data_IF_752997218639
#
_entry.id   IF_752997218639
#
_cell.length_a   1.000
_cell.length_b   1.000
_cell.length_c   1.000
_cell.angle_alpha   90.00
_cell.angle_beta   90.00
_cell.angle_gamma   90.00
#
_symmetry.space_group_name_H-M   'P 1'
#
loop_
_entity.id
_entity.type
_entity.pdbx_description
1 polymer ?
#
# COMPACT_ATOMS: atom_id res chain seq x y z
N UNK A 1 -11.58 -28.37 1.65
CA UNK A 1 -10.29 -28.86 1.23
C UNK A 1 -10.41 -28.45 -0.80
N UNK A 2 -10.22 -27.40 -0.76
CA UNK A 2 -10.74 -27.11 -2.75
C UNK A 2 -9.15 -27.59 -3.32
N UNK A 3 -9.30 -28.80 -3.82
CA UNK A 3 -8.23 -29.47 -5.17
C UNK A 3 -7.29 -28.15 -5.44
N UNK A 4 -5.95 -27.98 -5.13
CA UNK A 4 -5.43 -26.69 -5.86
C UNK A 4 -5.20 -26.67 -7.18
N UNK A 5 -5.79 -25.64 -7.69
CA UNK A 5 -5.70 -25.20 -9.22
C UNK A 5 -3.68 -25.46 -9.58
N UNK A 6 -3.64 -25.84 -10.38
CA UNK A 6 -2.12 -25.97 -10.58
C UNK A 6 -1.69 -25.35 -11.87
N UNK A 7 -1.56 -23.84 -11.91
CA UNK A 7 -1.82 -23.39 -13.53
C UNK A 7 0.06 -23.07 -13.27
N UNK A 8 0.14 -22.68 -14.89
CA UNK A 8 1.63 -22.91 -15.45
C UNK A 8 1.91 -21.11 -15.28
N UNK A 9 1.56 -20.08 -13.81
CA UNK A 9 1.99 -19.77 -13.25
C UNK A 9 2.59 -18.24 -14.75
N UNK A 10 1.49 -18.24 -15.64
CA UNK A 10 2.32 -17.47 -16.73
C UNK A 10 1.81 -16.07 -16.58
N UNK A 11 -0.02 -15.93 -16.15
CA UNK A 11 -0.29 -14.35 -15.83
C UNK A 11 -0.81 -14.37 -14.73
N UNK A 12 -0.81 -13.73 -13.82
CA UNK A 12 -1.81 -13.34 -12.66
C UNK A 12 -3.18 -12.96 -12.94
N UNK A 13 -3.80 -13.44 -12.49
CA UNK A 13 -5.30 -13.25 -13.16
C UNK A 13 -5.95 -12.04 -12.30
N UNK A 14 -5.86 -11.70 -10.48
CA UNK A 14 -6.57 -11.79 -9.43
C UNK A 14 -5.27 -11.11 -8.96
N UNK A 15 -5.97 -10.32 -7.74
CA UNK A 15 -5.30 -9.62 -6.72
C UNK A 15 -4.67 -10.63 -5.48
N UNK A 16 -4.82 -12.06 -5.54
CA UNK A 16 -4.56 -12.89 -4.74
C UNK A 16 -3.42 -13.79 -5.62
N UNK A 17 -3.37 -13.77 -6.83
CA UNK A 17 -2.33 -14.16 -7.56
C UNK A 17 -0.97 -12.63 -7.85
N UNK A 18 -1.00 -11.99 -7.49
CA UNK A 18 0.19 -10.58 -7.50
C UNK A 18 0.21 -10.27 -6.09
N UNK A 19 -0.59 -11.17 -4.81
CA UNK A 19 0.20 -10.95 -3.92
C UNK A 19 1.01 -12.05 -3.26
N UNK A 20 0.69 -13.14 -3.92
CA UNK A 20 1.62 -14.39 -3.99
C UNK A 20 3.11 -14.08 -4.86
N UNK A 21 2.86 -13.45 -6.08
CA UNK A 21 4.28 -13.05 -6.45
C UNK A 21 4.65 -12.12 -5.46
N UNK A 22 4.16 -11.06 -4.54
CA UNK A 22 4.70 -10.25 -3.82
C UNK A 22 5.58 -11.19 -2.74
N UNK A 23 4.51 -11.96 -2.27
CA UNK A 23 5.38 -13.05 -0.87
C UNK A 23 6.71 -13.85 -1.30
N UNK A 24 7.01 -13.94 -2.56
CA UNK A 24 7.82 -15.17 -3.34
C UNK A 24 9.24 -13.79 -3.75
N UNK A 25 8.91 -12.12 -3.87
CA UNK A 25 9.82 -11.49 -4.42
C UNK A 25 10.34 -10.68 -2.66
N UNK A 26 9.49 -10.20 -2.09
CA UNK A 26 9.62 -9.62 -1.18
C UNK A 26 9.83 -10.12 -0.29
N UNK A 27 11.27 -9.97 0.82
CA UNK A 27 11.82 -10.33 2.20
C UNK A 27 10.47 -10.45 2.71
N UNK A 28 10.67 -11.73 3.64
CA UNK A 28 9.79 -12.09 4.44
C UNK A 28 9.69 -11.06 5.22
N UNK A 29 10.16 -10.64 6.40
CA UNK A 29 9.95 -9.29 7.53
C UNK A 29 9.23 -8.18 6.37
N UNK A 30 9.27 -8.24 5.28
CA UNK A 30 8.50 -6.71 5.28
C UNK A 30 7.19 -7.37 4.29
N UNK A 31 7.39 -8.79 3.34
CA UNK A 31 5.83 -9.01 3.39
C UNK A 31 4.99 -9.52 4.39
N UNK A 32 5.64 -9.74 5.33
CA UNK A 32 4.69 -9.84 6.84
C UNK A 32 4.40 -8.70 7.41
N UNK A 33 5.16 -7.28 7.25
CA UNK A 33 4.57 -6.27 7.66
C UNK A 33 3.68 -5.55 7.02
N UNK A 34 3.74 -5.68 5.35
CA UNK A 34 2.56 -5.28 4.53
C UNK A 34 1.67 -6.21 4.97
N UNK A 35 1.16 -7.98 4.66
CA UNK A 35 0.47 -8.17 5.00
C UNK A 35 -0.23 -9.11 6.01
N UNK A 36 0.38 -8.43 7.04
CA UNK A 36 -0.30 -8.99 8.43
C UNK A 36 -0.79 -8.05 9.41
N UNK A 37 -1.47 -8.42 9.76
CA UNK A 37 -2.23 -7.91 10.76
C UNK A 37 -2.26 -7.68 12.22
N UNK A 38 -3.40 -6.76 13.22
CA UNK A 38 -2.80 -6.90 14.57
C UNK A 38 -3.13 -8.36 15.43
N UNK A 39 -2.70 -9.09 16.23
CA UNK A 39 -3.17 -9.95 17.36
C UNK A 39 -3.03 -11.05 16.53
N UNK A 40 -3.71 -12.18 16.42
CA UNK A 40 -4.41 -13.41 15.18
C UNK A 40 -4.64 -13.17 13.88
N UNK A 41 -5.18 -11.45 13.71
CA UNK A 41 -5.61 -11.14 12.43
C UNK A 41 -7.12 -11.51 12.46
N UNK A 42 -7.58 -11.81 13.72
CA UNK A 42 -9.38 -12.04 13.66
C UNK A 42 -10.11 -10.92 12.82
N UNK A 43 -9.96 -10.16 13.24
CA UNK A 43 -10.36 -8.90 12.28
C UNK A 43 -10.04 -8.58 11.01
N UNK A 44 -8.68 -9.13 9.85
CA UNK A 44 -8.31 -9.16 9.12
C UNK A 44 -9.58 -10.19 8.00
N UNK A 45 -9.42 -11.24 8.63
CA UNK A 45 -10.41 -12.13 8.18
C UNK A 45 -11.62 -12.15 8.21
N UNK A 46 -11.66 -11.48 9.08
CA UNK A 46 -13.66 -10.64 9.24
C UNK A 46 -14.30 -10.30 8.23
N UNK A 47 -13.39 -8.81 7.72
CA UNK A 47 -13.55 -7.94 6.85
C UNK A 47 -13.73 -8.39 5.67
N UNK A 48 -12.81 -9.59 5.30
CA UNK A 48 -12.60 -10.32 4.42
C UNK A 48 -13.98 -11.29 3.96
N UNK A 49 -14.52 -12.23 4.95
CA UNK A 49 -15.35 -13.01 5.09
C UNK A 49 -16.58 -12.05 4.68
N UNK A 50 -16.42 -11.43 5.61
CA UNK A 50 -18.10 -10.38 5.25
C UNK A 50 -18.51 -9.81 4.19
N UNK A 51 -17.20 -9.21 3.21
CA UNK A 51 -17.53 -8.83 2.17
C UNK A 51 -18.26 -10.20 0.91
N UNK A 52 -17.10 -11.45 1.20
CA UNK A 52 -17.50 -12.32 0.18
C UNK A 52 -18.84 -13.16 0.59
N UNK A 53 -19.88 -13.06 1.61
CA UNK A 53 -20.89 -12.97 2.56
C UNK A 53 -22.15 -12.37 1.37
N UNK A 54 -21.62 -11.43 0.68
CA UNK A 54 -22.64 -10.51 -0.10
C UNK A 54 -22.89 -11.34 -1.35
N UNK A 55 -23.83 -11.90 -2.07
CA UNK A 55 -24.07 -12.31 -3.32
C UNK A 55 -24.91 -11.21 -3.85
N UNK A 56 -24.33 -11.03 -5.14
CA UNK A 56 -25.31 -10.31 -6.24
C UNK A 56 -25.78 -11.43 -6.59
N UNK A 57 -27.20 -10.70 -6.90
CA UNK A 57 -28.16 -11.31 -7.83
C UNK A 57 -28.06 -10.97 -8.92
N UNK A 58 -27.71 -12.01 -10.33
CA UNK A 58 -28.06 -11.78 -11.41
C UNK A 58 -29.08 -11.17 -12.11
N UNK A 59 -29.16 -9.89 -12.93
CA UNK A 59 -30.56 -9.77 -13.43
C UNK A 59 -29.91 -10.02 -14.94
N UNK A 60 -31.23 -10.44 -15.61
CA UNK A 60 -30.37 -11.05 -17.04
C UNK A 60 -31.49 -10.60 -18.06
N UNK A 61 -31.50 -10.64 -19.12
CA UNK A 61 -32.64 -9.90 -20.36
C UNK A 61 -32.13 -8.50 -20.23
N UNK A 62 -30.73 -7.63 -19.87
CA UNK A 62 -30.28 -6.04 -19.61
C UNK A 62 -29.74 -6.08 -20.88
N UNK A 63 -29.85 -4.87 -21.34
CA UNK A 63 -28.48 -4.24 -22.28
C UNK A 63 -27.69 -4.01 -21.49
N UNK A 64 -26.66 -4.26 -21.83
CA UNK A 64 -25.06 -4.34 -21.22
C UNK A 64 -23.65 -3.85 -21.99
N UNK A 65 -24.08 -3.33 -23.31
CA UNK A 65 -23.12 -3.09 -24.26
C UNK A 65 -22.41 -1.67 -24.13
N UNK A 66 -22.94 -1.43 -23.47
CA UNK A 66 -22.53 0.40 -22.66
C UNK A 66 -22.19 0.01 -21.25
N UNK A 67 -21.42 0.11 -20.44
CA UNK A 67 -20.70 -0.09 -19.33
C UNK A 67 -19.99 1.32 -19.35
N UNK A 68 -20.90 2.31 -18.13
CA UNK A 68 -20.07 3.36 -17.90
C UNK A 68 -19.55 3.35 -16.44
N UNK A 69 -18.20 3.45 -15.57
CA UNK A 69 -17.99 2.91 -14.36
C UNK A 69 -17.77 4.66 -13.84
N UNK A 70 -17.73 5.66 -14.48
CA UNK A 70 -17.37 6.88 -14.26
C UNK A 70 -18.15 7.42 -12.91
N UNK A 71 -17.39 7.86 -11.92
CA UNK A 71 -18.32 8.47 -10.79
C UNK A 71 -17.56 10.37 -10.69
N UNK A 72 -18.27 11.11 -9.72
CA UNK A 72 -17.41 12.08 -8.80
C UNK A 72 -17.54 11.68 -7.61
N UNK A 73 -16.21 11.79 -7.04
CA UNK A 73 -15.82 11.13 -5.57
C UNK A 73 -15.01 12.71 -5.12
N UNK A 74 -15.68 13.72 -3.99
CA UNK A 74 -15.31 14.83 -3.40
C UNK A 74 -14.98 15.90 -4.20
N UNK A 75 -15.86 16.12 -5.33
CA UNK A 75 -15.75 17.01 -6.36
C UNK A 75 -14.63 16.99 -7.64
N UNK A 76 -14.21 15.93 -7.66
CA UNK A 76 -13.56 15.42 -8.73
C UNK A 76 -14.06 14.09 -9.59
N UNK A 77 -13.84 14.28 -11.00
CA UNK A 77 -14.17 13.10 -11.99
C UNK A 77 -13.46 11.67 -11.82
N UNK A 78 -13.67 10.81 -11.60
CA UNK A 78 -13.01 9.11 -11.42
C UNK A 78 -13.45 8.49 -12.67
N UNK A 79 -12.36 7.50 -13.03
CA UNK A 79 -12.72 7.06 -14.33
C UNK A 79 -13.71 5.51 -13.83
N UNK A 80 -13.57 5.69 -12.43
CA UNK A 80 -13.93 4.27 -11.66
C UNK A 80 -13.72 4.53 -10.11
N UNK A 81 -14.73 3.69 -9.56
CA UNK A 81 -15.34 4.49 -7.85
C UNK A 81 -14.27 3.79 -7.00
N UNK A 82 -12.72 3.75 -7.74
CA UNK A 82 -11.88 3.41 -6.26
C UNK A 82 -10.93 4.46 -6.50
N UNK A 83 -10.10 4.46 -4.90
CA UNK A 83 -8.48 5.16 -5.04
C UNK A 83 -7.45 4.56 -4.46
N UNK A 84 -6.77 4.83 -4.63
CA UNK A 84 -5.67 3.72 -4.29
C UNK A 84 -4.91 4.20 -2.97
N UNK A 85 -5.28 3.40 -1.07
CA UNK A 85 -4.90 4.03 -0.20
C UNK A 85 -3.78 3.84 0.23
N UNK A 86 -3.43 5.16 1.24
CA UNK A 86 -2.40 5.27 1.82
C UNK A 86 -1.83 4.73 2.56
N UNK A 87 -0.35 3.67 1.74
CA UNK A 87 0.72 2.60 2.38
C UNK A 87 1.46 3.77 2.48
N UNK A 88 2.09 3.77 3.88
CA UNK A 88 4.06 3.34 4.29
C UNK A 88 4.62 2.67 4.12
N UNK A 89 5.63 3.28 3.59
CA UNK A 89 6.66 2.46 3.50
C UNK A 89 7.35 1.99 1.96
N UNK A 90 5.85 2.12 1.37
CA UNK A 90 6.06 1.12 -0.16
C UNK A 90 7.38 1.08 -0.66
N UNK A 91 7.88 1.96 -1.06
CA UNK A 91 9.62 2.01 -1.11
C UNK A 91 10.04 0.87 -1.01
N UNK A 92 9.86 0.38 0.30
CA UNK A 92 10.79 -1.34 0.41
C UNK A 92 9.89 -2.17 0.13
N UNK A 93 8.84 -2.19 -0.75
CA UNK A 93 7.85 -3.10 -1.14
C UNK A 93 8.40 -3.44 -2.47
N UNK A 94 8.52 -2.25 -3.96
CA UNK A 94 8.58 -2.00 -4.95
C UNK A 94 9.74 -0.95 -4.87
N UNK A 95 10.86 -1.16 -6.08
CA UNK A 95 11.43 0.26 -6.39
C UNK A 95 10.49 1.36 -6.65
N UNK A 96 10.62 2.14 -5.89
CA UNK A 96 9.84 3.59 -5.58
C UNK A 96 8.03 4.14 -5.49
N UNK A 97 7.89 2.61 -4.71
CA UNK A 97 6.59 2.17 -5.39
C UNK A 97 5.54 3.12 -5.03
N UNK A 98 5.49 4.38 -4.09
CA UNK A 98 5.13 5.30 -4.44
C UNK A 98 4.67 5.88 -5.63
N UNK A 99 5.54 6.35 -6.23
CA UNK A 99 5.67 7.29 -7.18
C UNK A 99 5.44 6.30 -8.42
N UNK A 100 5.60 5.02 -8.77
CA UNK A 100 4.77 3.69 -9.64
C UNK A 100 3.00 3.96 -9.54
N UNK A 101 3.21 3.44 -8.12
CA UNK A 101 1.54 3.69 -7.96
C UNK A 101 0.81 5.15 -8.30
N UNK A 102 1.18 6.06 -8.09
CA UNK A 102 0.84 7.30 -8.10
C UNK A 102 0.63 7.69 -9.80
N UNK A 103 1.75 7.20 -10.58
CA UNK A 103 1.74 7.32 -12.49
C UNK A 103 0.48 5.78 -12.55
N UNK A 104 0.46 4.59 -11.51
CA UNK A 104 -0.56 3.91 -12.25
C UNK A 104 -2.09 4.41 -12.35
N UNK A 105 -2.23 4.99 -10.98
CA UNK A 105 -4.08 5.62 -10.68
C UNK A 105 -4.23 6.48 -11.29
N UNK A 106 -2.98 7.43 -12.04
CA UNK A 106 -3.11 8.40 -13.06
C UNK A 106 -3.67 7.64 -14.14
N UNK A 107 -2.58 7.50 -15.02
CA UNK A 107 -2.99 6.19 -16.72
C UNK A 107 -4.71 5.82 -16.12
N UNK A 108 -4.93 5.14 -14.98
CA UNK A 108 -6.32 4.51 -14.62
C UNK A 108 -7.38 5.90 -14.10
N UNK A 109 -6.84 6.87 -13.88
CA UNK A 109 -7.92 8.05 -14.07
C UNK A 109 -8.48 7.69 -12.35
N UNK A 110 -8.31 7.17 -11.68
CA UNK A 110 -8.33 7.29 -10.13
C UNK A 110 -7.33 8.25 -9.09
N UNK A 111 -7.86 8.00 -8.42
CA UNK A 111 -6.77 9.17 -7.32
C UNK A 111 -5.79 8.52 -6.76
N UNK A 112 -4.56 8.62 -5.96
CA UNK A 112 -3.76 8.37 -5.27
C UNK A 112 -3.85 8.66 -4.22
N UNK A 113 -3.91 8.13 -3.00
CA UNK A 113 -3.45 8.73 -1.73
C UNK A 113 -2.22 8.69 -1.59
N UNK A 114 -0.95 9.63 -1.16
CA UNK A 114 0.17 9.84 -0.29
C UNK A 114 -0.04 9.53 1.29
N UNK A 115 0.56 8.78 1.41
CA UNK A 115 1.54 8.69 3.14
C UNK A 115 1.74 9.50 3.86
N UNK A 116 2.05 10.09 4.55
CA UNK A 116 2.69 10.94 5.70
C UNK A 116 4.23 10.06 5.65
N UNK A 117 3.87 8.59 5.82
CA UNK A 117 5.17 7.75 6.16
C UNK A 117 5.62 6.93 4.95
N UNK A 118 5.77 7.68 4.03
CA UNK A 118 5.81 7.12 2.48
C UNK A 118 7.59 7.23 2.56
N UNK A 119 7.72 6.40 1.65
CA UNK A 119 9.66 7.01 1.18
C UNK A 119 9.62 7.60 0.06
N UNK A 120 8.69 8.07 -1.10
CA UNK A 120 8.49 8.80 -1.71
C UNK A 120 8.10 10.04 -0.61
N UNK A 121 8.68 11.05 -0.56
CA UNK A 121 7.91 12.25 -0.39
C UNK A 121 6.84 12.97 -1.27
N UNK A 122 6.28 14.24 -0.51
CA UNK A 122 5.64 14.95 -1.62
C UNK A 122 5.64 15.40 -2.70
N UNK A 123 6.71 15.88 -2.69
CA UNK A 123 7.62 16.89 -4.28
C UNK A 123 8.00 15.77 -5.03
N UNK A 124 8.41 14.17 -4.87
CA UNK A 124 8.88 13.42 -6.01
C UNK A 124 7.50 13.16 -6.40
N UNK A 125 6.47 12.71 -5.66
CA UNK A 125 5.43 12.40 -6.12
C UNK A 125 4.37 13.11 -7.05
N UNK A 126 4.77 14.19 -6.43
CA UNK A 126 4.33 15.86 -7.59
C UNK A 126 5.33 16.16 -9.09
N UNK A 127 6.27 15.65 -8.84
CA UNK A 127 7.06 15.45 -9.97
C UNK A 127 7.11 14.43 -11.02
N UNK A 128 6.68 13.44 -10.59
CA UNK A 128 6.61 12.34 -11.25
C UNK A 128 4.78 12.35 -11.69
N UNK A 129 3.78 12.91 -11.40
CA UNK A 129 2.90 12.89 -11.81
C UNK A 129 2.40 14.09 -12.14
N UNK A 130 1.09 14.64 -13.28
CA UNK A 130 0.36 15.20 -13.97
C UNK A 130 -0.66 16.28 -12.97
N UNK A 131 -1.55 14.77 -12.62
CA UNK A 131 -2.72 14.62 -12.37
C UNK A 131 -2.62 15.16 -10.58
N UNK A 132 -2.87 16.14 -10.12
CA UNK A 132 -3.16 16.09 -8.41
C UNK A 132 -3.62 14.38 -7.76
N UNK A 133 -2.88 14.80 -6.74
CA UNK A 133 -3.06 13.02 -5.78
C UNK A 133 -3.54 13.73 -4.38
N UNK A 134 -4.07 12.91 -3.49
CA UNK A 134 -4.56 12.84 -2.24
C UNK A 134 -3.55 12.85 -1.23
N UNK A 135 -3.60 13.57 0.31
CA UNK A 135 -2.91 13.37 0.82
C UNK A 135 -3.23 12.60 2.31
N UNK A 136 -2.77 11.50 2.99
CA UNK A 136 -2.82 10.84 4.58
C UNK A 136 -2.18 12.22 5.26
N UNK A 137 -2.54 12.50 6.11
CA UNK A 137 -2.26 13.03 7.55
C UNK A 137 -2.32 12.07 9.03
N UNK A 138 -0.93 11.97 9.63
CA UNK A 138 -0.95 11.33 10.96
C UNK A 138 -0.71 12.80 11.59
N UNK A 139 -1.44 12.51 12.55
CA UNK A 139 -1.60 13.84 13.58
C UNK A 139 -0.27 13.07 14.78
N UNK A 140 0.86 13.83 14.41
CA UNK A 140 1.61 13.72 15.41
C UNK A 140 1.25 14.73 16.30
N UNK A 141 2.11 14.76 17.79
CA UNK A 141 2.52 15.57 19.00
C UNK A 141 2.95 16.63 18.65
N UNK A 142 3.78 17.25 17.86
CA UNK A 142 4.29 18.20 16.85
C UNK A 142 3.39 18.59 16.15
N UNK A 143 2.34 20.10 16.68
CA UNK A 143 1.84 20.41 15.26
C UNK A 143 2.05 21.43 14.37
N UNK A 144 3.52 22.04 14.71
CA UNK A 144 4.74 22.46 13.38
C UNK A 144 4.34 21.68 12.46
N UNK A 145 4.90 20.59 12.97
CA UNK A 145 5.05 19.38 11.66
C UNK A 145 4.15 18.96 11.17
N UNK A 146 2.95 18.63 11.27
CA UNK A 146 1.42 18.67 10.69
C UNK A 146 1.14 19.94 9.63
N UNK A 147 1.33 20.95 10.51
CA UNK A 147 1.15 22.69 10.08
C UNK A 147 2.29 22.54 8.02
N UNK A 148 3.20 21.89 8.45
CA UNK A 148 4.09 22.13 7.42
C UNK A 148 3.88 20.90 6.58
N UNK A 149 3.56 19.67 6.77
CA UNK A 149 2.89 18.74 5.75
C UNK A 149 2.10 19.16 5.05
N UNK A 150 1.00 19.62 6.13
CA UNK A 150 -0.37 20.61 4.76
C UNK A 150 0.22 21.51 3.94
N UNK A 151 0.92 22.19 4.21
CA UNK A 151 1.52 23.34 3.56
C UNK A 151 2.47 22.59 2.32
N UNK A 152 3.03 21.89 2.48
CA UNK A 152 3.59 20.95 1.46
C UNK A 152 2.66 20.11 0.71
N UNK A 153 1.94 19.61 1.26
CA UNK A 153 0.58 18.97 0.11
C UNK A 153 -0.28 20.46 -0.49
N UNK A 154 -0.83 20.80 0.35
CA UNK A 154 -1.27 22.24 -0.93
C UNK A 154 -0.67 22.87 -1.61
N UNK A 155 1.46 22.84 -1.48
CA UNK A 155 2.12 23.55 -2.44
C UNK A 155 1.94 22.08 -4.12
N UNK A 156 2.09 21.28 -3.37
CA UNK A 156 2.04 20.26 -4.28
C UNK A 156 0.19 20.27 -5.37
N UNK A 157 -0.27 20.56 -4.76
CA UNK A 157 -1.90 20.70 -5.10
C UNK A 157 -2.88 19.97 -4.88
N UNK A 158 -2.68 19.28 -3.79
CA UNK A 158 -3.50 18.20 -3.17
C UNK A 158 -5.19 18.57 -2.88
N UNK A 159 -6.01 17.89 -3.62
CA UNK A 159 -7.17 18.78 -3.61
C UNK A 159 -7.56 17.81 -1.74
N UNK A 160 -7.15 16.94 -1.78
CA UNK A 160 -8.21 16.21 -0.77
C UNK A 160 -7.17 15.89 0.66
N UNK A 161 -7.73 16.38 2.04
CA UNK A 161 -6.27 15.93 2.84
C UNK A 161 -7.31 14.56 3.58
N UNK A 162 -6.53 13.71 3.93
CA UNK A 162 -7.27 12.15 4.32
C UNK A 162 -6.42 12.13 5.91
N UNK A 163 -7.34 12.46 6.68
CA UNK A 163 -7.27 12.76 8.31
C UNK A 163 -7.41 10.90 8.97
N UNK A 164 -5.87 10.35 8.78
CA UNK A 164 -6.01 8.92 10.02
C UNK A 164 -5.85 9.63 11.22
N UNK A 165 -7.28 8.79 11.87
CA UNK A 165 -7.36 8.83 13.42
C UNK A 165 -7.15 7.68 14.23
N UNK A 166 -7.12 6.28 13.38
CA UNK A 166 -7.28 5.32 14.25
C UNK A 166 -5.74 4.80 14.67
N UNK A 167 -4.67 5.21 14.55
CA UNK A 167 -3.48 5.24 14.97
C UNK A 167 -2.78 5.70 16.40
N UNK A 168 -3.44 6.02 17.39
CA UNK A 168 -3.11 6.58 18.66
C UNK A 168 -1.86 5.60 19.26
N UNK A 169 -2.18 4.61 19.11
CA UNK A 169 -1.26 3.59 19.56
C UNK A 169 -0.88 2.84 18.50
N UNK A 170 0.43 2.22 18.23
CA UNK A 170 0.73 1.47 17.45
C UNK A 170 -0.06 -0.16 17.82
N UNK A 171 -0.76 -0.74 16.85
CA UNK A 171 -1.13 -2.15 17.26
C UNK A 171 -0.29 -3.28 17.01
N UNK A 172 -0.58 -4.08 18.61
CA UNK A 172 0.23 -5.13 18.45
C UNK A 172 0.11 -6.35 17.33
N UNK A 173 1.02 -6.46 15.67
CA UNK A 173 1.10 -7.04 15.27
C UNK A 173 2.27 -8.37 15.29
N UNK A 174 1.57 -9.42 15.36
CA UNK A 174 2.36 -10.66 16.02
C UNK A 174 3.38 -11.34 14.96
N UNK A 175 3.43 -10.85 13.75
CA UNK A 175 4.00 -11.01 12.53
C UNK A 175 5.25 -10.37 12.75
N UNK A 176 5.22 -8.70 12.98
CA UNK A 176 6.54 -8.08 12.97
C UNK A 176 7.40 -8.04 14.38
N UNK A 177 6.31 -8.58 15.49
CA UNK A 177 7.29 -9.37 16.86
C UNK A 177 7.88 -10.76 16.60
N UNK A 178 7.49 -11.43 15.62
CA UNK A 178 8.13 -12.82 15.12
C UNK A 178 9.30 -12.23 14.22
N UNK A 179 9.31 -11.52 13.17
CA UNK A 179 10.04 -10.90 12.49
C UNK A 179 11.39 -10.00 13.49
N UNK A 180 11.18 -9.62 14.75
CA UNK A 180 11.86 -8.63 14.93
C UNK A 180 12.58 -7.72 14.55
N UNK A 181 10.90 -6.71 13.94
CA UNK A 181 10.74 -5.82 13.17
C UNK A 181 10.73 -4.69 14.52
N UNK A 182 9.70 -4.72 15.52
CA UNK A 182 9.47 -4.27 16.76
C UNK A 182 10.29 -5.00 17.80
N UNK A 183 11.15 -4.17 19.36
CA UNK A 183 11.47 -4.13 20.40
C UNK A 183 13.11 -4.63 20.00
N UNK A 184 13.46 -5.66 21.28
CA UNK A 184 15.31 -5.76 21.20
C UNK A 184 15.27 -6.75 20.14
N UNK A 185 16.08 -6.76 19.40
CA UNK A 185 16.50 -8.40 18.68
C UNK A 185 17.72 -8.57 18.67
N UNK A 186 17.59 -10.39 19.11
CA UNK A 186 19.28 -10.61 19.61
C UNK A 186 20.23 -10.30 18.33
N UNK A 187 21.84 -11.03 18.10
CA UNK A 187 22.41 -10.77 17.39
C UNK A 187 22.12 -11.87 16.28
N UNK A 188 21.50 -12.96 16.72
CA UNK A 188 21.10 -14.51 15.71
C UNK A 188 19.97 -14.16 15.04
N UNK A 189 18.92 -13.17 15.67
CA UNK A 189 17.59 -12.51 15.07
C UNK A 189 18.43 -11.49 14.13
N UNK A 190 18.98 -10.88 14.50
CA UNK A 190 19.43 -9.66 13.53
C UNK A 190 20.02 -10.42 12.27
N UNK A 191 20.98 -11.28 12.51
CA UNK A 191 21.94 -12.45 11.33
C UNK A 191 20.26 -13.09 10.57
N UNK A 192 20.01 -13.49 10.84
CA UNK A 192 18.63 -14.30 9.69
C UNK A 192 17.55 -13.49 9.43
N UNK A 193 17.19 -12.19 9.64
CA UNK A 193 16.86 -11.13 9.08
C UNK A 193 17.95 -10.49 8.10
N UNK A 194 18.82 -10.68 7.91
CA UNK A 194 20.08 -10.19 7.05
C UNK A 194 19.90 -11.00 5.88
N UNK A 195 20.05 -12.85 6.58
CA UNK A 195 19.95 -14.08 5.48
C UNK A 195 18.64 -13.64 4.63
N UNK A 196 17.70 -13.40 5.09
CA UNK A 196 16.06 -13.22 4.74
C UNK A 196 16.38 -11.77 3.75
N UNK A 197 17.04 -11.05 3.95
CA UNK A 197 17.23 -9.70 2.91
C UNK A 197 18.11 -10.04 1.74
N UNK A 198 19.45 -10.87 1.60
CA UNK A 198 20.53 -11.88 0.98
C UNK A 198 19.67 -12.65 -0.08
N UNK A 199 18.67 -13.50 0.79
CA UNK A 199 17.84 -14.57 -0.24
C UNK A 199 16.75 -14.11 -1.00
N UNK A 200 16.77 -12.85 -1.44
CA UNK A 200 15.78 -12.41 -2.47
C UNK A 200 16.35 -11.69 -3.46
N UNK A 201 16.99 -12.08 -4.36
CA UNK A 201 18.84 -11.03 -5.09
C UNK A 201 17.21 -10.25 -6.02
N UNK A 202 16.22 -10.45 -6.62
CA UNK A 202 15.40 -9.60 -7.38
C UNK A 202 15.20 -8.03 -6.49
N UNK A 203 14.65 -8.09 -4.92
CA UNK A 203 14.32 -7.29 -4.10
C UNK A 203 15.77 -6.35 -3.96
N UNK A 204 16.73 -7.12 -3.29
CA UNK A 204 18.22 -6.68 -3.24
C UNK A 204 18.67 -6.08 -4.30
N UNK A 205 18.42 -6.64 -5.80
CA UNK A 205 18.96 -5.39 -6.60
C UNK A 205 17.84 -4.37 -7.35
N UNK A 206 16.60 -4.27 -6.47
CA UNK A 206 15.29 -3.58 -7.17
C UNK A 206 15.02 -2.02 -6.34
N UNK A 207 15.32 -2.76 -5.06
CA UNK A 207 14.95 -2.24 -3.64
C UNK A 207 16.20 -1.70 -3.01
N UNK A 208 17.03 -2.68 -2.77
CA UNK A 208 17.71 -2.28 -1.73
C UNK A 208 19.19 -1.67 -2.05
N UNK A 209 19.79 -1.83 -3.42
CA UNK A 209 20.47 -1.17 -4.40
C UNK A 209 19.78 -0.04 -5.15
N UNK A 210 18.92 -0.48 -6.37
CA UNK A 210 18.23 0.28 -6.57
C UNK A 210 17.21 1.65 -6.40
N UNK A 211 16.49 1.36 -5.36
CA UNK A 211 15.57 1.94 -4.76
C UNK A 211 15.67 2.89 -3.78
N UNK A 212 17.08 3.37 -3.24
CA UNK A 212 17.51 4.31 -2.70
C UNK A 212 16.68 5.78 -2.66
N UNK A 213 16.28 6.68 -1.91
CA UNK A 213 16.95 6.63 -0.54
C UNK A 213 15.76 5.24 0.09
N UNK A 214 16.70 4.91 1.31
CA UNK A 214 15.03 3.99 2.14
C UNK A 214 14.99 4.73 3.36
N UNK A 215 14.67 6.47 3.63
CA UNK A 215 14.46 7.13 4.11
C UNK A 215 12.74 7.82 4.33
N UNK A 216 11.93 7.73 5.29
CA UNK A 216 11.08 8.53 4.96
C UNK A 216 11.07 9.93 3.71
N UNK A 217 10.48 9.89 2.95
CA UNK A 217 10.77 11.17 2.07
C UNK A 217 9.80 12.19 2.89
N UNK A 218 8.70 12.39 3.73
CA UNK A 218 7.68 12.93 4.43
C UNK A 218 8.41 13.45 5.75
N UNK A 219 9.11 12.37 6.48
CA UNK A 219 9.49 12.78 7.99
C UNK A 219 11.06 13.34 7.59
#
# INVERSE_FOLDING_TARGET
>A
MHRADRPLDLQPASVRDYRELARRRIPRQLFDYLDGGAYEEVTMAANMAELSGHKIRQRVLRDVSDLNLRTTVLGQELSMPVALAPVGLAGMFAQRAEVAAARAAERAGVPFCESTVSIAGIEEVREATSAPFWFQLYVMRDRSFAEGLMARAAAAGCPVLVLTVDLAVVGARYRDVRNAMVGEASKLAMARRGLDLISHPRWVRDVGIGGKPHTFGNL
#
